data_IF_974635214787
#
_entry.id   IF_974635214787
#
_cell.length_a   1.000
_cell.length_b   1.000
_cell.length_c   1.000
_cell.angle_alpha   90.00
_cell.angle_beta   90.00
_cell.angle_gamma   90.00
#
_symmetry.space_group_name_H-M   'P 1'
#
loop_
_entity.id
_entity.type
_entity.pdbx_description
1 polymer ?
#
# COMPACT_ATOMS: atom_id res chain seq x y z
N UNK A 1 -20.43 -25.72 13.72
CA UNK A 1 -20.08 -25.75 12.21
C UNK A 1 -20.22 -24.20 11.75
N UNK A 2 -19.42 -24.28 10.98
CA UNK A 2 -18.08 -22.65 11.44
C UNK A 2 -18.56 -22.65 9.74
N UNK A 3 -19.28 -22.09 9.32
CA UNK A 3 -19.13 -21.10 7.87
C UNK A 3 -19.12 -19.58 7.95
N UNK A 4 -18.22 -19.28 8.68
CA UNK A 4 -18.40 -17.85 8.90
C UNK A 4 -16.75 -17.65 8.18
N UNK A 5 -15.80 -18.06 7.95
CA UNK A 5 -14.57 -17.73 7.52
C UNK A 5 -14.30 -17.35 6.16
N UNK A 6 -15.45 -18.03 5.59
CA UNK A 6 -14.86 -18.11 3.92
C UNK A 6 -15.16 -17.08 3.19
N UNK A 7 -15.98 -15.87 4.13
CA UNK A 7 -16.65 -14.33 3.35
C UNK A 7 -15.48 -13.49 3.43
N UNK A 8 -14.72 -13.77 4.26
CA UNK A 8 -14.04 -12.22 4.46
C UNK A 8 -12.46 -12.17 3.18
N UNK A 9 -11.82 -13.54 2.86
CA UNK A 9 -11.49 -13.93 2.32
C UNK A 9 -11.00 -13.47 0.64
N UNK A 10 -12.80 -13.46 0.32
CA UNK A 10 -13.04 -13.15 -0.94
C UNK A 10 -13.36 -11.66 -1.10
N UNK A 11 -13.69 -11.18 0.01
CA UNK A 11 -13.80 -9.85 -0.04
C UNK A 11 -12.92 -8.79 0.14
N UNK A 12 -12.01 -9.58 0.78
CA UNK A 12 -10.37 -9.02 0.88
C UNK A 12 -10.03 -8.94 -0.44
N UNK A 13 -10.19 -9.59 -1.17
CA UNK A 13 -9.26 -9.87 -2.43
C UNK A 13 -10.38 -9.21 -3.30
N UNK A 14 -11.30 -9.01 -3.31
CA UNK A 14 -12.19 -8.10 -4.17
C UNK A 14 -11.94 -6.63 -3.82
N UNK A 15 -11.51 -6.26 -2.47
CA UNK A 15 -10.58 -4.55 -2.36
C UNK A 15 -9.66 -4.38 -3.03
N UNK A 16 -8.47 -5.49 -2.92
CA UNK A 16 -7.21 -5.49 -3.08
C UNK A 16 -7.03 -5.67 -5.08
N UNK A 17 -8.08 -6.15 -5.85
CA UNK A 17 -8.27 -6.08 -7.20
C UNK A 17 -8.63 -4.53 -7.25
N UNK A 18 -10.02 -4.15 -6.53
CA UNK A 18 -10.50 -2.50 -6.87
C UNK A 18 -9.22 -1.59 -6.67
N UNK A 19 -8.24 -1.61 -5.47
CA UNK A 19 -7.11 -0.81 -5.52
C UNK A 19 -6.30 -0.77 -6.65
N UNK A 20 -6.07 -1.85 -6.72
CA UNK A 20 -5.38 -2.33 -8.28
C UNK A 20 -5.87 -1.50 -9.60
N UNK A 21 -7.05 -1.78 -9.83
CA UNK A 21 -7.46 -0.95 -10.89
C UNK A 21 -7.63 0.46 -10.70
N UNK A 22 -7.55 0.83 -9.70
CA UNK A 22 -8.03 2.51 -9.50
C UNK A 22 -6.50 2.94 -9.34
N UNK A 23 -4.97 2.07 -9.01
CA UNK A 23 -3.99 2.89 -9.31
C UNK A 23 -3.46 2.75 -10.52
N UNK A 24 -3.58 1.46 -11.67
CA UNK A 24 -4.00 1.50 -12.75
C UNK A 24 -4.60 2.42 -13.89
N UNK A 25 -5.60 2.74 -13.69
CA UNK A 25 -6.59 3.99 -14.12
C UNK A 25 -5.43 5.19 -13.92
N UNK A 26 -5.31 5.84 -12.55
CA UNK A 26 -4.47 6.52 -11.98
C UNK A 26 -3.00 6.63 -13.15
N UNK A 27 -2.42 5.55 -13.02
CA UNK A 27 -1.11 5.61 -13.76
C UNK A 27 -1.26 5.85 -15.33
N UNK A 28 -2.27 5.10 -15.64
CA UNK A 28 -2.73 5.56 -17.32
C UNK A 28 -2.98 7.34 -17.60
N UNK A 29 -3.21 7.20 -16.24
CA UNK A 29 -3.54 8.64 -16.47
C UNK A 29 -2.45 9.89 -16.53
N UNK A 30 -1.59 9.49 -15.65
CA UNK A 30 -0.81 10.19 -14.89
C UNK A 30 0.35 10.02 -16.73
N UNK A 31 0.77 9.21 -17.25
CA UNK A 31 1.05 8.73 -18.09
C UNK A 31 0.88 9.60 -18.93
N UNK A 32 -0.32 9.41 -19.80
CA UNK A 32 -0.92 10.62 -20.27
C UNK A 32 -0.41 12.18 -20.21
N UNK A 33 -0.72 12.69 -19.15
CA UNK A 33 -0.34 14.09 -18.77
C UNK A 33 0.63 14.55 -18.89
N UNK A 34 1.82 12.83 -18.56
CA UNK A 34 3.68 13.66 -18.57
C UNK A 34 3.76 13.78 -20.29
N UNK A 35 3.08 13.02 -21.16
CA UNK A 35 2.96 12.34 -22.82
C UNK A 35 2.66 14.57 -23.30
N UNK A 36 1.70 14.82 -22.67
CA UNK A 36 1.10 16.18 -22.86
C UNK A 36 2.10 17.12 -22.64
N UNK A 37 2.54 17.44 -21.75
CA UNK A 37 3.81 18.43 -20.95
C UNK A 37 5.22 18.30 -21.70
N UNK A 38 5.45 16.55 -22.10
CA UNK A 38 6.65 16.88 -22.79
C UNK A 38 6.31 17.18 -24.31
N UNK A 39 5.33 17.20 -24.93
CA UNK A 39 4.92 17.72 -25.95
C UNK A 39 4.74 19.06 -26.03
N UNK A 40 4.27 19.54 -24.78
CA UNK A 40 4.51 20.95 -24.80
C UNK A 40 5.74 21.74 -24.54
N UNK A 41 6.69 20.94 -24.01
CA UNK A 41 8.01 21.28 -24.09
C UNK A 41 8.70 21.20 -25.32
N UNK A 42 8.56 20.97 -26.30
CA UNK A 42 9.01 20.78 -27.77
C UNK A 42 8.29 22.39 -28.21
N UNK A 43 7.62 23.00 -27.83
CA UNK A 43 7.23 24.27 -27.63
C UNK A 43 8.62 25.72 -27.71
N UNK A 44 8.74 25.22 -26.51
CA UNK A 44 9.60 25.99 -25.78
C UNK A 44 9.96 25.40 -24.29
N UNK A 45 11.38 25.50 -23.89
CA UNK A 45 11.67 24.53 -22.49
C UNK A 45 10.76 25.71 -21.13
N UNK A 46 10.32 24.96 -20.29
CA UNK A 46 9.03 25.51 -19.14
C UNK A 46 9.71 24.52 -18.21
N UNK A 47 9.84 25.47 -16.62
CA UNK A 47 10.82 24.88 -15.71
C UNK A 47 9.90 24.36 -15.18
N UNK A 48 8.57 24.67 -15.20
CA UNK A 48 7.19 24.39 -14.17
C UNK A 48 7.21 22.99 -15.15
N UNK A 49 7.04 22.80 -16.48
CA UNK A 49 6.79 21.15 -17.20
C UNK A 49 7.82 20.55 -16.54
N UNK A 50 9.16 20.96 -16.49
CA UNK A 50 10.02 19.73 -15.95
C UNK A 50 10.20 19.53 -14.89
N UNK A 51 9.65 20.43 -13.91
CA UNK A 51 9.23 19.80 -12.56
C UNK A 51 7.96 18.73 -12.41
N UNK A 52 6.75 19.31 -13.03
CA UNK A 52 5.71 18.19 -12.67
C UNK A 52 5.79 16.80 -13.32
N UNK A 53 6.98 16.73 -14.45
CA UNK A 53 7.05 15.30 -15.51
C UNK A 53 7.62 15.12 -14.05
N UNK A 54 8.78 15.42 -13.53
CA UNK A 54 10.23 14.61 -12.65
C UNK A 54 8.87 14.16 -11.40
N UNK A 55 7.72 15.01 -10.70
CA UNK A 55 7.13 14.96 -9.90
C UNK A 55 6.63 13.40 -9.99
N UNK A 56 5.47 13.71 -11.23
CA UNK A 56 5.04 12.80 -11.81
C UNK A 56 5.28 11.39 -12.19
N UNK A 57 6.82 10.85 -12.66
CA UNK A 57 7.62 10.34 -12.83
C UNK A 57 7.88 9.49 -11.72
N UNK A 58 7.86 10.34 -10.62
CA UNK A 58 8.65 9.90 -8.86
C UNK A 58 6.95 9.10 -8.17
N UNK A 59 5.85 9.69 -8.81
CA UNK A 59 4.40 9.02 -8.08
C UNK A 59 4.09 7.96 -9.28
N UNK A 60 4.60 7.85 -9.92
CA UNK A 60 4.84 6.68 -10.92
C UNK A 60 5.05 5.40 -10.67
N UNK A 61 6.48 6.05 -10.26
CA UNK A 61 7.25 4.62 -9.95
C UNK A 61 6.83 4.04 -8.52
N UNK A 62 5.97 5.05 -7.66
CA UNK A 62 5.98 4.70 -6.48
C UNK A 62 4.42 3.42 -6.37
N UNK A 63 3.47 4.05 -7.48
CA UNK A 63 2.13 3.63 -7.88
C UNK A 63 2.37 2.35 -8.77
N UNK A 64 3.53 2.03 -9.11
CA UNK A 64 4.45 0.82 -10.00
C UNK A 64 4.09 -0.06 -8.89
N UNK A 65 5.26 0.10 -8.08
CA UNK A 65 5.14 -0.90 -6.76
C UNK A 65 4.60 -1.38 -6.27
N UNK A 66 3.14 -0.48 -5.81
CA UNK A 66 2.13 -0.84 -5.01
C UNK A 66 1.28 -1.41 -5.97
N UNK A 67 1.38 -0.97 -7.24
CA UNK A 67 0.71 -2.42 -8.11
C UNK A 67 0.71 -3.89 -8.28
N UNK A 68 2.37 -3.50 -8.15
CA UNK A 68 3.25 -5.10 -7.95
C UNK A 68 2.61 -5.21 -6.89
N UNK A 69 2.86 -4.79 -5.43
CA UNK A 69 2.75 -5.51 -4.09
C UNK A 69 1.20 -6.08 -4.33
N UNK A 70 0.25 -5.39 -4.95
CA UNK A 70 -1.27 -5.79 -4.76
C UNK A 70 -1.24 -6.85 -5.59
N UNK A 71 -0.37 -6.90 -7.21
CA UNK A 71 -0.86 -8.32 -8.01
C UNK A 71 -0.31 -9.42 -6.54
N UNK A 72 1.32 -9.14 -6.07
CA UNK A 72 1.69 -10.18 -5.54
C UNK A 72 0.40 -10.88 -4.05
N UNK A 73 -0.03 -10.04 -3.28
CA UNK A 73 -1.44 -10.14 -2.58
C UNK A 73 -2.56 -11.18 -3.32
N UNK A 74 -2.69 -11.19 -4.40
CA UNK A 74 -3.73 -10.87 -5.12
C UNK A 74 -3.80 -12.55 -5.22
N UNK A 75 -2.30 -12.74 -6.18
CA UNK A 75 -2.38 -13.98 -6.47
C UNK A 75 -1.63 -15.19 -5.46
N UNK A 76 -1.41 -14.39 -4.00
CA UNK A 76 -1.10 -15.37 -2.90
C UNK A 76 -2.71 -16.31 -2.94
N UNK A 77 -3.52 -14.97 -2.13
CA UNK A 77 -4.68 -15.48 -1.95
C UNK A 77 -5.72 -16.62 -2.77
N UNK A 78 -5.15 -16.19 -3.87
CA UNK A 78 -5.71 -17.04 -5.01
C UNK A 78 -5.46 -18.57 -4.73
N UNK A 79 -3.62 -18.82 -4.17
CA UNK A 79 -2.98 -19.71 -4.43
C UNK A 79 -3.43 -20.64 -2.91
N UNK A 80 -3.85 -19.84 -1.58
CA UNK A 80 -4.27 -20.89 -0.58
C UNK A 80 -4.94 -21.71 -0.93
N UNK A 81 -4.66 -23.09 -1.57
CA UNK A 81 -5.29 -24.35 -1.03
C UNK A 81 -4.35 -24.74 0.05
N UNK A 82 -5.37 -25.18 1.37
CA UNK A 82 -4.39 -25.17 2.28
C UNK A 82 -3.71 -26.23 2.72
N UNK A 83 -2.38 -25.75 3.08
CA UNK A 83 -1.38 -26.49 3.92
C UNK A 83 -1.17 -25.78 5.14
N UNK A 84 -1.39 -26.44 6.46
CA UNK A 84 -1.64 -26.61 7.59
C UNK A 84 -0.30 -26.33 7.67
N UNK A 85 -0.16 -24.94 8.33
CA UNK A 85 1.14 -24.59 8.75
C UNK A 85 0.94 -24.76 10.43
N UNK A 86 1.93 -25.78 10.62
CA UNK A 86 1.69 -26.36 12.26
C UNK A 86 2.60 -25.59 13.05
N UNK A 87 1.59 -24.47 13.82
CA UNK A 87 2.21 -23.79 15.01
C UNK A 87 2.74 -24.25 16.13
N UNK A 88 3.85 -24.06 16.28
CA UNK A 88 4.76 -24.40 17.26
C UNK A 88 5.06 -22.96 18.43
N UNK A 89 3.88 -22.79 19.09
CA UNK A 89 3.95 -21.57 20.24
C UNK A 89 5.62 -21.60 20.74
N UNK A 90 6.24 -20.73 21.02
CA UNK A 90 7.18 -20.14 21.82
C UNK A 90 5.86 -19.49 23.04
N UNK A 91 5.88 -20.00 24.24
CA UNK A 91 5.64 -19.78 25.64
C UNK A 91 6.87 -18.57 25.54
N UNK A 92 6.48 -17.43 26.70
CA UNK A 92 7.34 -16.55 27.50
C UNK A 92 7.26 -15.25 27.32
N UNK A 93 7.24 -14.46 27.85
CA UNK A 93 6.59 -14.02 28.72
C UNK A 93 6.34 -12.63 29.47
N UNK A 94 5.14 -12.63 30.16
CA UNK A 94 4.46 -11.35 30.35
C UNK A 94 5.77 -10.56 31.48
N UNK A 95 6.42 -9.60 31.28
CA UNK A 95 6.67 -8.87 32.57
C UNK A 95 6.70 -7.42 32.10
N UNK A 96 5.13 -6.70 32.46
CA UNK A 96 5.70 -5.29 32.77
C UNK A 96 6.41 -4.44 33.16
N UNK A 97 7.12 -3.17 33.60
CA UNK A 97 7.74 -2.50 34.34
C UNK A 97 6.02 -1.55 35.01
N UNK A 98 6.36 -1.56 36.16
CA UNK A 98 5.35 -1.33 37.27
C UNK A 98 6.25 0.25 36.96
N UNK A 99 4.88 1.24 36.93
CA UNK A 99 5.24 2.58 37.06
C UNK A 99 4.25 3.28 38.50
N UNK A 100 4.53 3.06 39.77
CA UNK A 100 4.45 3.69 40.75
C UNK A 100 5.61 4.46 41.23
N UNK A 101 5.87 5.54 42.23
CA UNK A 101 4.93 6.63 42.55
C UNK A 101 6.31 7.06 42.33
N UNK A 102 5.32 8.85 42.41
CA UNK A 102 6.06 10.48 43.34
C UNK A 102 7.52 10.58 42.74
N UNK A 103 6.99 11.96 42.04
CA UNK A 103 7.50 13.22 42.91
C UNK A 103 6.62 14.55 42.02
N UNK A 104 6.12 15.24 42.75
CA UNK A 104 5.91 16.50 43.15
C UNK A 104 6.67 17.20 41.76
N UNK A 105 5.57 18.06 41.34
CA UNK A 105 6.26 19.55 40.57
C UNK A 105 5.12 20.16 40.14
N UNK A 106 4.10 20.67 40.87
CA UNK A 106 3.36 21.89 39.96
C UNK A 106 3.99 23.22 39.97
N UNK A 107 3.68 23.40 38.79
CA UNK A 107 3.52 24.89 38.04
C UNK A 107 2.83 25.49 37.22
N UNK A 108 2.10 26.54 37.89
CA UNK A 108 1.14 27.18 37.07
C UNK A 108 1.79 27.95 35.60
#
# INVERSE_FOLDING_TARGET
MDAEAHGKGKEGLLLLQAEKDRLENALLHLRRSNTELKEALKEGPDSDFEEAIRENEAVMCDMSKKIEDLRIAIEAGLSESPTPVSVEQPASTEQAPSRDDAESGQWL
#
